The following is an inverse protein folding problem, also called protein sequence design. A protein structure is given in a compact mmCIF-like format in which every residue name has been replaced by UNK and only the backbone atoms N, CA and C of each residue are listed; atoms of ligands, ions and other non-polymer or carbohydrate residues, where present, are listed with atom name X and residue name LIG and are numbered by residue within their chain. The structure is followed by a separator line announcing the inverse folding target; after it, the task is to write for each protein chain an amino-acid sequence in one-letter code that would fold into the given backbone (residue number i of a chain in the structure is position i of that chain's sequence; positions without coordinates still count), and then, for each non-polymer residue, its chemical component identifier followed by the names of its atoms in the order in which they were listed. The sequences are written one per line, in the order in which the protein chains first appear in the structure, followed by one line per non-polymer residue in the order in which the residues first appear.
data_IF_630982857856
#
_entry.id   IF_630982857856
#
_cell.length_a   1.000
_cell.length_b   1.000
_cell.length_c   1.000
_cell.angle_alpha   90.00
_cell.angle_beta   90.00
_cell.angle_gamma   90.00
#
_symmetry.space_group_name_H-M   'P 1'
#
loop_
_entity.id
_entity.type
_entity.pdbx_description
1 polymer ?
#
# COMPACT_ATOMS: atom_id res chain seq x y z
N UNK A 1 -12.22 19.49 -14.50
CA UNK A 1 -11.04 18.89 -14.78
C UNK A 1 -10.45 17.95 -15.70
N UNK A 2 -9.25 18.25 -15.96
CA UNK A 2 -8.41 16.99 -17.36
C UNK A 2 -7.99 16.37 -16.33
N UNK A 3 -7.36 14.99 -16.07
CA UNK A 3 -6.82 13.75 -15.59
C UNK A 3 -5.32 14.19 -14.70
N UNK A 4 -4.83 15.24 -15.79
CA UNK A 4 -3.55 15.88 -15.03
C UNK A 4 -3.66 16.61 -14.22
N UNK A 5 -4.53 17.68 -14.49
CA UNK A 5 -5.15 18.49 -12.62
C UNK A 5 -5.52 18.01 -11.63
N UNK A 6 -6.52 16.70 -11.96
CA UNK A 6 -6.81 15.72 -10.78
C UNK A 6 -5.18 15.63 -10.12
N UNK A 7 -4.30 15.02 -11.09
CA UNK A 7 -3.09 14.59 -10.31
C UNK A 7 -2.45 15.28 -9.81
N UNK A 8 -1.88 16.69 -9.79
CA UNK A 8 -1.70 17.63 -9.26
C UNK A 8 -2.07 18.64 -8.26
N UNK A 9 -3.67 17.88 -8.38
CA UNK A 9 -4.05 18.72 -6.80
C UNK A 9 -4.62 17.61 -6.08
N UNK A 10 -4.19 16.23 -6.23
CA UNK A 10 -4.46 14.90 -5.26
C UNK A 10 -3.23 14.58 -5.04
N UNK A 11 -1.85 15.30 -5.35
CA UNK A 11 -1.14 14.50 -4.93
C UNK A 11 -0.61 13.16 -5.95
N UNK A 12 -1.53 12.35 -6.69
CA UNK A 12 -1.16 11.42 -6.98
C UNK A 12 -1.03 11.08 -8.57
N UNK A 13 0.30 10.27 -8.96
CA UNK A 13 0.41 10.51 -10.25
C UNK A 13 -0.74 9.51 -11.05
N UNK A 14 -0.84 10.29 -12.00
CA UNK A 14 -1.81 9.79 -13.43
C UNK A 14 -2.03 8.38 -13.72
N UNK A 15 -0.66 7.53 -13.54
CA UNK A 15 -1.16 6.03 -13.39
C UNK A 15 -2.07 5.72 -12.56
N UNK A 16 -1.45 6.11 -11.65
CA UNK A 16 -2.44 5.65 -9.63
C UNK A 16 -3.57 6.04 -9.82
N UNK A 17 -4.28 7.50 -10.75
CA UNK A 17 -5.56 7.76 -10.74
C UNK A 17 -6.42 6.45 -11.90
N UNK A 18 -5.86 6.15 -12.69
CA UNK A 18 -5.69 5.16 -14.03
C UNK A 18 -6.22 4.08 -13.23
N UNK A 19 -5.60 3.53 -12.39
CA UNK A 19 -5.52 2.26 -11.60
C UNK A 19 -6.81 1.86 -10.63
N UNK A 20 -6.98 3.64 -9.82
CA UNK A 20 -8.12 3.56 -9.01
C UNK A 20 -9.61 3.19 -10.19
N UNK A 21 -9.47 4.00 -11.42
CA UNK A 21 -10.47 3.94 -11.94
C UNK A 21 -10.85 2.39 -12.67
N UNK A 22 -9.50 1.95 -13.14
CA UNK A 22 -9.88 0.27 -13.63
C UNK A 22 -10.49 -0.32 -12.44
N UNK A 23 -10.17 -0.30 -11.28
CA UNK A 23 -10.60 -1.23 -10.15
C UNK A 23 -12.25 -0.71 -9.88
N UNK A 24 -12.90 0.17 -10.63
CA UNK A 24 -13.73 0.40 -10.01
C UNK A 24 -13.74 1.66 -9.11
N UNK A 25 -12.86 2.13 -8.25
CA UNK A 25 -12.96 2.66 -7.11
C UNK A 25 -13.43 4.17 -7.14
N UNK A 26 -13.19 5.07 -8.44
CA UNK A 26 -13.80 6.09 -8.25
C UNK A 26 -15.41 6.01 -8.81
N UNK A 27 -16.02 6.87 -7.56
CA UNK A 27 -17.43 7.25 -8.66
C UNK A 27 -17.94 8.53 -9.38
N UNK A 28 -18.50 8.68 -10.53
CA UNK A 28 -18.72 10.10 -11.14
C UNK A 28 -18.39 10.40 -12.16
N UNK A 29 -17.01 9.52 -12.60
CA UNK A 29 -16.59 10.07 -13.71
C UNK A 29 -16.99 10.09 -14.83
N UNK A 30 -17.72 11.57 -15.68
CA UNK A 30 -18.36 11.86 -16.69
C UNK A 30 -17.66 11.97 -18.02
N UNK A 31 -18.06 11.58 -19.13
CA UNK A 31 -17.07 12.35 -20.06
C UNK A 31 -17.56 13.44 -21.19
N UNK A 32 -16.89 14.15 -21.19
CA UNK A 32 -17.28 15.12 -22.12
C UNK A 32 -17.91 14.92 -23.41
N UNK A 33 -18.17 15.70 -24.33
CA UNK A 33 -18.85 16.08 -26.07
C UNK A 33 -17.39 15.19 -26.70
N UNK A 34 -16.12 14.93 -26.56
CA UNK A 34 -15.02 14.49 -27.31
C UNK A 34 -14.81 13.64 -26.64
N UNK A 35 -15.93 12.81 -25.57
CA UNK A 35 -15.43 11.05 -24.82
C UNK A 35 -14.27 11.23 -23.97
N UNK A 36 -13.76 12.07 -23.86
CA UNK A 36 -12.86 12.62 -22.34
C UNK A 36 -12.99 12.37 -21.28
N UNK A 37 -12.32 11.67 -20.13
CA UNK A 37 -12.66 12.08 -19.08
C UNK A 37 -12.59 13.36 -18.12
N UNK A 38 -13.90 13.96 -17.59
CA UNK A 38 -13.56 15.27 -16.98
C UNK A 38 -13.79 14.62 -15.12
N UNK A 39 -13.39 14.99 -14.48
CA UNK A 39 -13.08 15.17 -12.99
C UNK A 39 -13.91 16.16 -12.50
N UNK A 40 -14.07 16.14 -11.33
CA UNK A 40 -14.69 17.52 -10.35
C UNK A 40 -13.79 17.79 -8.93
N UNK A 41 -13.84 18.33 -8.09
CA UNK A 41 -13.39 19.10 -7.13
C UNK A 41 -13.56 17.28 -6.14
N UNK A 42 -14.90 16.88 -5.65
CA UNK A 42 -15.05 15.98 -5.15
C UNK A 42 -14.56 14.49 -5.67
N UNK A 43 -13.71 14.20 -6.78
CA UNK A 43 -12.33 13.47 -6.46
C UNK A 43 -11.31 13.55 -5.93
N UNK A 44 -11.08 14.87 -6.01
CA UNK A 44 -10.06 14.96 -5.49
C UNK A 44 -9.81 14.36 -3.73
N UNK A 45 -10.86 14.71 -2.93
CA UNK A 45 -11.40 14.36 -1.51
C UNK A 45 -11.38 13.08 -1.72
N UNK A 46 -12.06 12.11 -2.81
CA UNK A 46 -12.52 11.09 -2.60
C UNK A 46 -11.38 10.20 -2.77
N UNK A 47 -10.52 10.63 -3.86
CA UNK A 47 -9.04 9.68 -3.65
C UNK A 47 -7.92 9.93 -2.69
N UNK A 48 -8.50 11.03 -1.72
CA UNK A 48 -7.44 10.87 -0.56
C UNK A 48 -8.36 10.12 0.30
N UNK A 49 -9.59 9.92 0.47
CA UNK A 49 -10.39 9.15 1.12
C UNK A 49 -9.68 7.49 1.02
N UNK A 50 -9.57 7.32 -0.54
CA UNK A 50 -9.30 5.94 -0.49
C UNK A 50 -7.89 5.55 -0.59
N UNK A 51 -7.22 6.22 -1.02
CA UNK A 51 -5.67 6.13 -0.03
C UNK A 51 -5.94 6.28 1.36
N UNK A 52 -6.68 6.99 2.15
CA UNK A 52 -6.37 6.51 3.39
C UNK A 52 -7.21 5.17 3.80
N UNK A 53 -8.31 5.01 3.31
CA UNK A 53 -8.60 3.35 3.83
C UNK A 53 -7.26 2.24 3.19
N UNK A 54 -6.94 2.22 1.89
CA UNK A 54 -6.34 1.29 1.96
C UNK A 54 -5.10 1.34 2.43
N UNK A 55 -3.96 2.48 2.96
CA UNK A 55 -3.17 2.63 3.91
C UNK A 55 -3.28 2.16 5.10
N UNK A 56 -4.85 1.89 6.00
CA UNK A 56 -5.73 1.28 7.08
C UNK A 56 -5.86 -0.18 7.38
N UNK A 57 -5.54 -0.52 5.80
CA UNK A 57 -5.41 -2.12 5.58
C UNK A 57 -7.02 -2.80 5.18
N UNK A 58 -7.73 -1.43 4.56
CA UNK A 58 -8.98 -1.41 4.00
C UNK A 58 -8.58 -2.63 2.50
N UNK A 59 -8.62 -4.27 2.29
CA UNK A 59 -9.06 -4.12 0.92
C UNK A 59 -9.35 -3.88 -0.11
N UNK A 60 -9.01 -3.95 -1.74
CA UNK A 60 -9.72 -3.75 -2.63
C UNK A 60 -11.06 -3.66 -2.85
N UNK A 61 -11.29 -5.30 -2.25
CA UNK A 61 -12.90 -5.73 -2.37
C UNK A 61 -13.63 -5.19 -1.61
N UNK A 62 -13.38 -4.85 -0.18
CA UNK A 62 -14.47 -3.63 0.67
C UNK A 62 -14.18 -2.23 0.07
N UNK A 63 -13.24 -1.85 -0.39
CA UNK A 63 -13.44 -0.05 -1.47
C UNK A 63 -14.21 -0.44 -2.15
N UNK A 64 -14.11 -1.54 -3.37
CA UNK A 64 -15.23 -1.42 -4.08
C UNK A 64 -16.70 -1.72 -3.67
N UNK A 65 -16.81 -2.47 -2.76
CA UNK A 65 -18.20 -2.78 -2.04
C UNK A 65 -18.88 -0.89 -1.57
N UNK A 66 -17.68 -0.29 -0.57
CA UNK A 66 -17.72 1.10 -0.60
C UNK A 66 -18.12 2.06 -1.75
N UNK A 67 -17.63 1.81 -2.43
CA UNK A 67 -17.99 2.46 -3.61
C UNK A 67 -19.08 2.00 -4.26
N UNK A 68 -19.60 0.56 -4.34
CA UNK A 68 -20.81 0.48 -5.26
C UNK A 68 -21.92 1.09 -4.29
N UNK A 69 -22.02 0.76 -2.89
CA UNK A 69 -22.76 1.89 -1.82
C UNK A 69 -22.80 3.42 -2.39
N UNK A 70 -22.41 4.04 -2.11
CA UNK A 70 -22.15 5.65 -2.43
C UNK A 70 -22.64 5.56 -3.92
N UNK A 71 -22.38 4.67 -5.11
CA UNK A 71 -22.86 4.95 -6.74
C UNK A 71 -24.90 4.91 -6.46
N UNK A 72 -25.01 3.76 -5.57
CA UNK A 72 -26.71 3.48 -5.66
C UNK A 72 -27.09 5.19 -4.62
N UNK A 73 -26.18 5.69 -4.14
CA UNK A 73 -27.20 7.10 -3.19
C UNK A 73 -27.34 6.45 -1.98
N UNK A 74 -28.69 7.40 -1.71
CA UNK A 74 -29.09 8.02 -0.20
C UNK A 74 -29.47 6.67 0.38
N UNK A 75 -29.91 5.80 -0.17
CA UNK A 75 -30.74 4.66 0.61
C UNK A 75 -29.52 3.73 1.31
N UNK A 76 -28.25 4.18 1.04
CA UNK A 76 -27.26 3.05 1.01
C UNK A 76 -26.30 3.66 2.59
N UNK A 77 -26.79 4.95 2.97
CA UNK A 77 -26.28 5.24 4.22
C UNK A 77 -25.82 4.70 5.19
N UNK A 78 -27.13 3.82 6.01
CA UNK A 78 -26.67 2.78 7.22
C UNK A 78 -25.35 2.09 6.86
N UNK A 79 -25.72 1.64 5.47
CA UNK A 79 -25.18 0.46 4.88
C UNK A 79 -22.73 0.80 4.75
N UNK A 80 -23.04 2.18 4.09
CA UNK A 80 -21.92 2.64 4.57
C UNK A 80 -20.94 3.17 5.74
N UNK A 81 -21.86 3.61 6.46
CA UNK A 81 -21.73 3.83 8.06
C UNK A 81 -21.28 2.59 8.71
N UNK A 82 -21.92 1.37 8.58
CA UNK A 82 -21.57 0.05 8.98
C UNK A 82 -20.24 -0.51 8.62
N UNK A 83 -20.48 -0.53 7.13
CA UNK A 83 -18.53 -0.72 6.68
C UNK A 83 -17.57 0.32 7.22
N UNK A 84 -17.59 1.55 7.31
CA UNK A 84 -16.80 2.07 7.81
C UNK A 84 -16.52 1.81 8.78
N UNK A 85 -17.45 1.72 10.07
CA UNK A 85 -17.27 1.47 11.50
C UNK A 85 -16.84 0.55 11.83
N UNK A 86 -16.89 -1.22 11.08
CA UNK A 86 -16.34 -2.16 11.02
C UNK A 86 -14.54 -1.99 9.99
N UNK A 87 -14.39 -1.12 9.59
CA UNK A 87 -12.99 -1.07 9.73
C UNK A 87 -12.27 0.10 10.44
N UNK A 88 -12.82 0.92 11.07
CA UNK A 88 -12.42 1.65 12.41
C UNK A 88 -12.09 1.00 13.42
N UNK A 89 -13.19 -0.51 14.00
CA UNK A 89 -12.60 -1.22 15.19
C UNK A 89 -11.43 -1.71 14.83
N UNK A 90 -11.38 -2.63 13.50
CA UNK A 90 -10.01 -2.94 13.42
C UNK A 90 -8.87 -2.14 13.10
N UNK A 91 -8.90 -1.00 12.70
CA UNK A 91 -7.32 -0.29 13.02
C UNK A 91 -7.42 0.46 14.33
N UNK A 92 -8.73 0.66 14.95
CA UNK A 92 -8.27 1.00 16.58
C UNK A 92 -7.69 -0.35 17.34
N UNK A 93 -7.88 -1.22 17.02
CA UNK A 93 -7.54 -2.73 17.67
C UNK A 93 -5.72 -2.67 16.87
N UNK A 94 -5.65 -2.41 15.72
CA UNK A 94 -4.34 -2.86 15.64
C UNK A 94 -3.67 -1.83 15.98
N UNK A 95 -3.90 -0.41 16.52
CA UNK A 95 -3.49 0.41 17.08
C UNK A 95 -2.81 0.19 18.21
N UNK A 96 -4.36 -0.50 19.33
CA UNK A 96 -3.74 -0.66 20.64
C UNK A 96 -2.44 -1.99 20.79
N UNK A 97 -2.69 -2.58 19.80
CA UNK A 97 -1.69 -3.74 19.78
C UNK A 97 -0.01 -2.93 19.26
N UNK A 98 -0.33 -2.15 18.66
CA UNK A 98 0.97 -1.51 18.44
C UNK A 98 1.31 -0.59 19.32
N UNK A 99 0.85 0.16 20.13
CA UNK A 99 0.56 1.06 21.56
C UNK A 99 1.22 -0.16 22.25
N UNK A 100 1.01 -1.27 22.69
CA UNK A 100 1.39 -2.50 23.93
C UNK A 100 2.77 -2.76 23.21
N UNK A 101 2.90 -2.89 22.17
CA UNK A 101 3.95 -3.33 21.32
C UNK A 101 5.28 -2.34 21.63
N UNK A 102 5.30 -1.14 21.68
CA UNK A 102 5.50 0.22 21.62
C UNK A 102 6.09 0.30 23.78
N UNK A 103 5.06 0.23 24.34
CA UNK A 103 5.49 0.53 25.70
C UNK A 103 6.50 -0.92 26.00
N UNK A 104 6.27 -2.34 25.28
CA UNK A 104 7.58 -3.27 25.75
C UNK A 104 9.08 -2.98 25.54
N UNK A 105 9.13 -2.20 24.13
CA UNK A 105 9.99 -1.79 23.77
C UNK A 105 10.81 -0.65 24.32
N UNK A 106 9.84 0.22 24.65
CA UNK A 106 10.51 1.04 25.99
C UNK A 106 11.11 0.69 26.77
N UNK A 107 10.13 -0.32 27.49
CA UNK A 107 10.55 -0.58 28.71
C UNK A 107 11.97 -1.77 28.78
N UNK A 108 11.94 -1.76 27.48
CA UNK A 108 13.31 -2.72 27.63
C UNK A 108 14.56 -1.48 26.75
N UNK A 109 14.68 -0.32 26.55
CA UNK A 109 15.42 0.67 26.10
C UNK A 109 15.72 1.05 27.76
N UNK A 110 14.48 1.37 27.98
CA UNK A 110 14.98 2.04 29.60
C UNK A 110 15.71 1.01 30.65
N UNK A 111 15.54 -0.32 30.43
CA UNK A 111 15.92 -1.58 31.21
C UNK A 111 17.75 -1.04 30.94
N UNK A 112 18.17 -1.80 29.36
CA UNK A 112 19.27 -1.62 29.14
C UNK A 112 20.03 0.21 29.19
N UNK A 113 19.15 0.92 29.43
CA UNK A 113 19.62 2.38 30.04
C UNK A 113 20.59 2.89 31.00
N UNK A 114 19.67 2.04 32.03
CA UNK A 114 19.90 1.32 33.64
C UNK A 114 20.85 0.87 33.64
N UNK A 115 20.93 -0.66 33.33
CA UNK A 115 22.34 -1.15 33.24
C UNK A 115 23.62 -0.63 32.46
N UNK A 116 23.77 0.28 31.23
CA UNK A 116 24.92 1.17 31.43
C UNK A 116 25.35 2.26 31.87
N UNK A 117 24.45 2.82 32.31
CA UNK A 117 24.65 3.95 33.52
C UNK A 117 24.98 3.32 34.97
N UNK A 118 24.18 2.28 35.48
CA UNK A 118 25.02 2.15 36.62
C UNK A 118 26.33 0.41 36.82
N UNK A 119 25.99 -0.02 35.47
CA UNK A 119 26.91 -1.16 35.38
C UNK A 119 26.48 -2.43 36.10
N UNK A 120 24.99 -2.13 37.11
CA UNK A 120 24.74 -3.30 37.42
C UNK A 120 23.34 -3.57 36.64
N UNK A 121 22.94 -5.04 36.45
CA UNK A 121 21.97 -5.43 35.72
C UNK A 121 20.54 -5.25 36.59
N UNK A 122 19.85 -4.21 36.16
CA UNK A 122 18.63 -4.15 36.80
C UNK A 122 17.47 -5.07 36.68
N UNK A 123 17.04 -5.06 37.94
CA UNK A 123 15.88 -6.66 38.49
C UNK A 123 14.85 -5.94 37.13
N UNK A 124 14.61 -7.45 36.40
CA UNK A 124 13.67 -7.16 35.75
C UNK A 124 12.16 -7.02 36.21
N UNK A 125 11.12 -5.99 35.37
CA UNK A 125 9.89 -5.82 36.29
C UNK A 125 9.14 -7.43 36.00
N UNK A 126 8.41 -7.93 36.95
CA UNK A 126 7.84 -8.90 37.07
C UNK A 126 6.78 -8.54 36.51
N UNK A 127 6.72 -9.69 35.29
CA UNK A 127 5.48 -9.69 34.13
C UNK A 127 5.93 -9.61 32.74
N UNK A 128 7.51 -9.38 32.66
CA UNK A 128 8.24 -9.49 30.88
C UNK A 128 9.21 -10.43 30.86
N UNK A 129 7.76 -11.81 30.74
CA UNK A 129 9.00 -13.07 30.50
C UNK A 129 8.82 -12.91 29.30
N UNK A 130 9.81 -13.59 28.75
CA UNK A 130 9.91 -13.67 27.08
C UNK A 130 9.16 -14.50 26.30
N UNK A 131 8.19 -15.47 27.35
CA UNK A 131 7.04 -16.46 26.67
C UNK A 131 5.50 -16.02 26.58
N UNK A 132 5.63 -14.86 27.21
CA UNK A 132 4.51 -14.07 27.22
C UNK A 132 3.96 -13.94 25.55
N UNK A 133 4.53 -13.11 24.73
CA UNK A 133 5.20 -13.21 23.49
C UNK A 133 4.80 -14.07 22.48
N UNK A 134 4.84 -15.13 23.12
CA UNK A 134 4.40 -16.77 22.09
C UNK A 134 3.04 -16.64 21.65
N UNK A 135 2.16 -16.11 22.22
CA UNK A 135 0.32 -15.78 21.87
C UNK A 135 0.24 -15.15 21.10
N UNK A 136 0.63 -14.27 20.92
CA UNK A 136 0.21 -12.86 19.57
C UNK A 136 1.29 -12.88 18.65
N UNK A 137 0.95 -14.09 18.09
CA UNK A 137 1.40 -14.80 16.61
C UNK A 137 0.72 -13.47 15.81
N UNK A 138 1.22 -12.55 15.71
CA UNK A 138 0.58 -11.21 14.23
C UNK A 138 1.03 -12.26 13.15
N UNK A 139 0.18 -12.71 12.16
CA UNK A 139 0.00 -12.96 11.29
C UNK A 139 0.31 -11.78 10.05
N UNK A 140 1.27 -11.56 9.75
CA UNK A 140 1.64 -10.93 8.72
C UNK A 140 1.79 -11.09 7.86
N UNK A 141 0.36 -11.28 7.67
CA UNK A 141 0.22 -11.52 5.79
C UNK A 141 0.94 -10.56 5.32
N UNK A 142 1.85 -10.28 4.61
CA UNK A 142 2.66 -9.70 4.04
C UNK A 142 1.64 -9.54 2.70
N UNK A 143 1.52 -8.23 2.04
CA UNK A 143 0.95 -7.71 0.84
C UNK A 143 1.47 -8.88 0.12
N UNK A 144 1.02 -9.26 -0.88
CA UNK A 144 1.42 -10.09 -1.93
C UNK A 144 2.02 -9.07 -2.98
N UNK A 145 4.15 -9.51 -3.20
CA UNK A 145 4.05 -8.80 -4.26
C UNK A 145 3.30 -8.49 -5.54
N UNK A 146 3.87 -7.18 -5.93
CA UNK A 146 3.02 -8.00 -7.74
C UNK A 146 3.85 -8.61 -8.26
N UNK A 147 3.80 -9.44 -8.64
CA UNK A 147 3.95 -10.69 -9.32
C UNK A 147 4.64 -9.94 -11.18
N UNK A 148 5.45 -9.24 -11.37
CA UNK A 148 6.04 -9.32 -12.81
C UNK A 148 6.05 -10.40 -13.30
N UNK A 149 5.03 -10.91 -14.18
CA UNK A 149 4.59 -11.99 -15.37
C UNK A 149 5.31 -11.33 -16.59
N UNK A 150 6.90 -11.94 -16.18
CA UNK A 150 7.76 -11.67 -17.74
C UNK A 150 7.71 -13.23 -18.09
N UNK A 151 6.91 -13.92 -19.29
CA UNK A 151 6.46 -14.92 -19.71
C UNK A 151 7.52 -14.66 -21.31
N UNK A 152 8.93 -15.10 -20.43
CA UNK A 152 9.67 -15.36 -21.81
C UNK A 152 9.39 -17.00 -22.41
N UNK A 153 8.69 -16.35 -23.01
CA UNK A 153 8.75 -18.14 -24.47
C UNK A 153 9.89 -18.07 -25.14
N UNK A 154 10.75 -18.93 -24.55
CA UNK A 154 12.07 -19.35 -25.40
C UNK A 154 11.77 -20.42 -26.38
N UNK A 155 11.71 -20.57 -27.34
CA UNK A 155 11.45 -21.26 -28.61
C UNK A 155 12.97 -21.95 -28.59
N UNK A 156 13.16 -23.33 -28.88
CA UNK A 156 14.42 -23.50 -28.92
C UNK A 156 14.58 -23.90 -30.82
N UNK A 157 15.63 -23.69 -31.00
CA UNK A 157 16.42 -24.48 -32.31
C UNK A 157 16.84 -23.60 -33.01
N UNK A 158 17.81 -23.62 -33.53
CA UNK A 158 18.88 -23.57 -34.69
C UNK A 158 20.03 -23.49 -34.54
N UNK A 159 21.01 -24.64 -34.58
CA UNK A 159 22.20 -24.55 -34.93
C UNK A 159 23.08 -24.09 -36.14
N UNK A 160 24.33 -23.37 -36.08
CA UNK A 160 25.19 -23.88 -37.10
C UNK A 160 25.59 -22.38 -37.47
N UNK A 161 27.31 -22.52 -37.04
CA UNK A 161 28.23 -21.74 -37.74
C UNK A 161 29.38 -20.61 -37.94
N UNK A 162 30.14 -20.45 -37.09
CA UNK A 162 31.39 -20.74 -37.33
C UNK A 162 31.95 -19.67 -38.29
N UNK A 163 32.61 -18.65 -38.13
CA UNK A 163 34.01 -18.03 -38.83
C UNK A 163 33.99 -16.88 -38.29
N UNK A 164 35.33 -16.66 -37.85
CA UNK A 164 36.61 -16.10 -38.42
C UNK A 164 36.92 -15.29 -38.89
N UNK A 165 38.16 -13.82 -38.01
CA UNK A 165 38.59 -13.11 -38.93
C UNK A 165 38.42 -11.80 -38.48
N UNK A 166 39.00 -10.80 -37.45
CA UNK A 166 40.47 -10.43 -37.75
C UNK A 166 40.36 -8.90 -37.89
N UNK A 167 40.93 -8.12 -36.95
CA UNK A 167 41.46 -6.58 -36.97
C UNK A 167 41.29 -5.79 -37.32
N UNK A 168 40.83 -4.35 -37.14
CA UNK A 168 41.61 -3.50 -37.20
C UNK A 168 41.83 -2.17 -36.54
N UNK A 169 42.79 -1.73 -35.95
CA UNK A 169 43.06 -0.05 -35.14
C UNK A 169 42.79 0.77 -36.21
N UNK A 170 42.35 1.72 -35.40
CA UNK A 170 42.91 3.00 -35.79
C UNK A 170 42.19 4.20 -34.75
N UNK A 171 42.32 4.99 -33.39
CA UNK A 171 43.26 6.14 -33.80
C UNK A 171 42.27 7.56 -34.38
N UNK A 172 41.85 8.25 -34.00
CA UNK A 172 42.20 9.59 -33.37
C UNK A 172 40.91 10.44 -33.58
N UNK A 173 41.42 11.20 -32.16
CA UNK A 173 41.15 12.81 -32.07
C UNK A 173 40.00 13.41 -33.55
N UNK A 174 39.09 13.86 -32.28
CA UNK A 174 38.98 15.66 -31.77
C UNK A 174 37.95 16.07 -30.55
#
# INVERSE_FOLDING_TARGET
MKIGELSARSGRSVHAIRWYEAQGLIPGVERDSGGRRVYTDLHVGWLDLMDRLRRTGMSIAQMREYTALVRKGRSTLGQRQALLNAHRTRVSNTIAEWTTALQLIQSKIDYYGEWLATGERPRQPRGVTPNSARKARVKFETSPKPQSSATSTILPGASVNRAAASRSRARSTY
#
